data_IF_138668590537
#
_entry.id   IF_138668590537
#
_cell.length_a   1.000
_cell.length_b   1.000
_cell.length_c   1.000
_cell.angle_alpha   90.00
_cell.angle_beta   90.00
_cell.angle_gamma   90.00
#
_symmetry.space_group_name_H-M   'P 1'
#
loop_
_entity.id
_entity.type
_entity.pdbx_description
1 polymer ?
#
# COMPACT_ATOMS: atom_id res chain seq x y z
N UNK A 1 4.90 -4.38 -4.82
CA UNK A 1 4.64 -3.96 -5.95
C UNK A 1 4.42 -5.27 -6.85
N UNK A 2 4.91 -5.92 -7.23
CA UNK A 2 4.69 -6.91 -8.61
C UNK A 2 3.40 -7.44 -7.90
N UNK A 3 3.42 -8.46 -7.12
CA UNK A 3 2.22 -9.00 -6.73
C UNK A 3 0.91 -8.42 -6.37
N UNK A 4 0.85 -6.86 -6.25
CA UNK A 4 0.01 -6.23 -6.28
C UNK A 4 -0.82 -5.72 -7.64
N UNK A 5 0.38 -5.63 -8.45
CA UNK A 5 -0.03 -5.88 -9.88
C UNK A 5 -0.78 -6.80 -10.53
N UNK A 6 -0.32 -8.42 -10.17
CA UNK A 6 -0.63 -8.92 -10.69
C UNK A 6 -2.84 -9.41 -10.12
N UNK A 7 -2.67 -8.73 -8.92
CA UNK A 7 -3.89 -8.98 -7.96
C UNK A 7 -4.96 -8.44 -8.51
N UNK A 8 -4.25 -6.50 -8.80
CA UNK A 8 -5.64 -5.41 -8.97
C UNK A 8 -5.35 -5.50 -10.53
N UNK A 9 -4.59 -6.41 -11.63
CA UNK A 9 -5.02 -6.09 -12.75
C UNK A 9 -3.93 -4.78 -13.16
N UNK A 10 -3.77 -4.02 -12.21
CA UNK A 10 -3.30 -2.26 -12.04
C UNK A 10 -1.76 -2.31 -13.22
N UNK A 11 -1.62 -1.29 -14.01
CA UNK A 11 -0.27 -0.73 -14.42
C UNK A 11 0.82 -0.25 -13.08
N UNK A 12 2.13 -0.38 -13.42
CA UNK A 12 2.73 -0.55 -12.19
C UNK A 12 3.21 0.93 -11.90
N UNK A 13 2.75 2.39 -12.49
CA UNK A 13 2.68 3.20 -12.35
C UNK A 13 1.41 4.03 -11.34
N UNK A 14 0.19 2.97 -11.21
CA UNK A 14 -1.21 3.22 -10.72
C UNK A 14 -0.82 2.53 -9.18
N UNK A 15 -0.35 1.28 -9.25
CA UNK A 15 -0.06 0.67 -8.29
C UNK A 15 0.74 1.56 -7.35
N UNK A 16 1.86 2.21 -7.87
CA UNK A 16 2.90 3.22 -7.24
C UNK A 16 2.46 4.08 -6.86
N UNK A 17 1.26 4.89 -6.92
CA UNK A 17 0.50 5.81 -6.89
C UNK A 17 -0.41 5.37 -5.74
N UNK A 18 -0.74 4.98 -5.70
CA UNK A 18 -2.28 3.94 -5.03
C UNK A 18 -1.62 3.93 -3.69
N UNK A 19 0.11 3.31 -3.64
CA UNK A 19 0.64 3.10 -2.82
C UNK A 19 1.35 4.54 -1.74
N UNK A 20 1.17 5.31 -2.44
CA UNK A 20 2.19 6.67 -2.13
C UNK A 20 0.65 7.62 -1.40
N UNK A 21 -0.39 7.66 -2.31
CA UNK A 21 -1.17 7.81 -1.31
C UNK A 21 -1.98 7.10 -0.02
N UNK A 22 -1.95 5.40 -0.14
CA UNK A 22 -2.31 5.19 1.25
C UNK A 22 -1.25 4.88 2.14
N UNK A 23 0.64 4.98 1.65
CA UNK A 23 1.07 5.78 3.13
C UNK A 23 1.11 6.69 3.64
N UNK A 24 1.42 7.03 5.10
CA UNK A 24 1.65 8.26 5.09
C UNK A 24 1.80 9.27 4.97
N UNK A 25 2.99 9.47 4.15
CA UNK A 25 2.93 10.24 3.08
C UNK A 25 3.26 10.29 1.83
N UNK A 26 2.19 11.10 0.89
CA UNK A 26 1.97 11.20 -0.41
C UNK A 26 3.18 11.68 -0.82
N UNK A 27 3.38 12.26 -0.97
CA UNK A 27 4.88 13.35 -1.18
C UNK A 27 5.36 13.91 0.09
N UNK A 28 6.87 14.40 -0.10
CA UNK A 28 7.66 15.33 1.25
C UNK A 28 6.12 16.36 1.71
N UNK A 29 5.71 16.67 1.29
CA UNK A 29 5.15 18.06 1.57
C UNK A 29 3.40 17.68 1.58
N UNK A 30 3.34 16.71 1.06
CA UNK A 30 1.53 16.13 1.25
C UNK A 30 1.37 14.89 1.67
N UNK A 31 0.45 15.07 3.09
CA UNK A 31 0.26 13.40 3.33
C UNK A 31 -0.57 12.75 2.61
N UNK A 32 -0.72 11.37 3.00
CA UNK A 32 -1.15 10.49 2.85
C UNK A 32 -2.17 9.66 4.10
N UNK A 33 -2.71 8.81 3.77
CA UNK A 33 -3.90 8.38 4.22
C UNK A 33 -3.62 7.15 5.70
N UNK A 34 -2.18 6.99 5.59
CA UNK A 34 -1.34 6.35 6.64
C UNK A 34 -2.13 5.03 6.36
N UNK A 35 -2.21 4.17 5.78
CA UNK A 35 -3.26 2.92 6.02
C UNK A 35 -2.31 1.92 5.66
N UNK A 36 -0.75 1.92 4.61
CA UNK A 36 0.43 0.99 4.77
C UNK A 36 1.71 1.64 4.93
N UNK A 37 2.33 0.96 5.54
CA UNK A 37 3.78 0.87 5.61
C UNK A 37 4.39 0.52 4.38
N UNK A 38 5.63 1.06 3.86
CA UNK A 38 7.25 0.54 3.02
C UNK A 38 8.57 0.24 3.53
N UNK A 39 8.82 -1.26 3.43
CA UNK A 39 10.27 -1.14 3.16
C UNK A 39 10.37 -1.67 2.48
N UNK A 40 12.24 -1.91 1.97
CA UNK A 40 13.11 -2.00 1.12
C UNK A 40 13.22 -3.56 1.76
N UNK A 41 13.21 -4.55 0.66
CA UNK A 41 13.65 -5.79 1.15
C UNK A 41 15.07 -6.19 1.48
N UNK A 42 15.55 -6.43 3.00
CA UNK A 42 16.95 -6.30 3.18
C UNK A 42 17.50 -7.49 2.18
N UNK A 43 17.06 -8.70 1.66
CA UNK A 43 17.65 -9.36 1.11
C UNK A 43 17.49 -9.35 -0.48
N UNK A 44 16.74 -8.81 -0.84
CA UNK A 44 16.46 -8.28 -2.20
C UNK A 44 16.26 -7.11 -2.09
N UNK A 45 17.51 -6.22 -2.41
CA UNK A 45 17.22 -4.43 -2.43
C UNK A 45 16.49 -3.69 -3.84
N UNK A 46 16.43 -4.30 -4.50
CA UNK A 46 15.43 -3.79 -5.79
C UNK A 46 13.55 -4.06 -5.36
N UNK A 47 13.61 -4.51 -4.38
CA UNK A 47 12.13 -5.26 -4.32
C UNK A 47 11.53 -4.29 -2.44
N UNK A 48 10.65 -3.91 -3.29
CA UNK A 48 9.89 -3.28 -2.30
C UNK A 48 8.35 -4.12 -1.59
N UNK A 49 8.29 -4.16 -0.12
CA UNK A 49 7.12 -4.67 0.29
C UNK A 49 6.23 -3.49 1.08
N UNK A 50 4.95 -3.93 1.05
CA UNK A 50 3.87 -3.39 1.20
C UNK A 50 3.06 -4.14 2.40
N UNK A 51 2.72 -3.20 3.80
CA UNK A 51 2.07 -3.88 4.81
C UNK A 51 1.26 -2.92 5.30
N UNK A 52 0.29 -3.62 5.55
CA UNK A 52 -0.56 -2.66 6.55
C UNK A 52 -0.42 -2.22 8.00
N UNK A 53 -1.05 -0.99 7.86
CA UNK A 53 -0.71 -0.22 9.11
C UNK A 53 -1.88 -0.77 10.18
N UNK A 54 -1.84 -0.77 11.33
CA UNK A 54 -2.80 -0.52 12.56
C UNK A 54 -4.24 -0.40 12.15
N UNK A 55 -4.02 0.86 11.56
CA UNK A 55 -5.50 1.87 11.04
C UNK A 55 -5.56 0.92 9.98
N UNK A 56 -5.06 0.50 8.58
CA UNK A 56 -5.16 -0.17 7.50
C UNK A 56 -5.98 -1.55 7.86
N UNK A 57 -5.13 -2.04 8.73
CA UNK A 57 -6.08 -3.31 9.31
C UNK A 57 -7.11 -3.48 9.55
N UNK A 58 -7.47 -1.91 10.67
CA UNK A 58 -9.34 -1.67 11.15
C UNK A 58 -9.89 -1.82 10.03
N UNK A 59 -9.59 -0.62 9.07
CA UNK A 59 -10.32 -0.24 7.45
C UNK A 59 -10.38 -1.85 6.86
N UNK A 60 -9.77 -2.20 6.87
CA UNK A 60 -9.58 -3.46 5.43
C UNK A 60 -10.72 -4.33 6.13
N UNK A 61 -10.18 -4.76 7.82
CA UNK A 61 -11.42 -5.38 8.44
C UNK A 61 -13.10 -4.93 8.38
N UNK A 62 -13.35 -4.14 8.49
CA UNK A 62 -14.68 -2.96 8.04
C UNK A 62 -14.94 -3.15 7.34
N UNK A 63 -14.31 -2.75 5.67
CA UNK A 63 -14.57 -3.33 4.35
C UNK A 63 -15.27 -4.60 3.69
N UNK A 64 -14.22 -5.23 4.36
CA UNK A 64 -14.64 -6.84 4.56
C UNK A 64 -15.69 -7.31 5.18
N UNK A 65 -16.18 -6.68 6.12
CA UNK A 65 -17.45 -7.12 6.60
C UNK A 65 -19.00 -6.15 6.01
N UNK A 66 -18.47 -4.95 5.16
CA UNK A 66 -19.00 -4.01 4.55
C UNK A 66 -19.62 -4.81 2.69
N UNK A 67 -18.75 -6.01 2.77
CA UNK A 67 -18.97 -6.29 1.17
C UNK A 67 -19.54 -7.42 1.22
N UNK A 68 -19.66 -8.12 2.77
CA UNK A 68 -20.44 -9.51 2.11
C UNK A 68 -21.61 -9.24 2.32
#
# INVERSE_FOLDING_TARGET
MQKLREITELPQPTVSRSVALLSEWKTPETPGLGLVTTAIDPQKRRRKTVDLTEKGEELASSLANAVR
#
